data_IF_556353397803
#
_entry.id   IF_556353397803
#
_cell.length_a   1.000
_cell.length_b   1.000
_cell.length_c   1.000
_cell.angle_alpha   90.00
_cell.angle_beta   90.00
_cell.angle_gamma   90.00
#
_symmetry.space_group_name_H-M   'P 1'
#
loop_
_entity.id
_entity.type
_entity.pdbx_description
1 polymer ?
#
# COMPACT_ATOMS: atom_id res chain seq x y z
N UNK A 1 -8.04 9.95 10.55
CA UNK A 1 -9.10 10.46 9.95
C UNK A 1 -7.80 11.58 8.92
N UNK A 2 -7.86 11.32 7.85
CA UNK A 2 -7.41 12.96 7.14
C UNK A 2 -7.23 13.88 6.97
N UNK A 3 -6.35 14.51 7.40
CA UNK A 3 -6.50 16.13 7.86
C UNK A 3 -7.29 17.39 6.57
N UNK A 4 -7.67 17.92 6.35
CA UNK A 4 -8.51 18.52 5.15
C UNK A 4 -7.54 19.08 4.41
N UNK A 5 -6.58 19.76 5.21
CA UNK A 5 -5.00 20.36 4.30
C UNK A 5 -4.24 19.54 3.59
N UNK A 6 -4.36 18.32 3.75
CA UNK A 6 -3.64 17.09 3.48
C UNK A 6 -4.20 16.44 1.74
N UNK A 7 -6.02 16.55 2.13
CA UNK A 7 -6.72 16.23 0.93
C UNK A 7 -6.25 16.95 -0.10
N UNK A 8 -7.02 18.54 0.53
CA UNK A 8 -7.01 19.47 -0.45
C UNK A 8 -5.27 19.61 -1.14
N UNK A 9 -3.79 19.55 -0.16
CA UNK A 9 -3.05 19.42 -0.96
C UNK A 9 -2.47 18.33 -2.21
N UNK A 10 -3.15 17.58 -1.86
CA UNK A 10 -3.41 15.94 -2.60
C UNK A 10 -3.97 16.32 -4.38
N UNK A 11 -4.93 16.79 -3.72
CA UNK A 11 -6.49 16.89 -5.12
C UNK A 11 -5.57 17.93 -6.06
N UNK A 12 -4.81 19.09 -5.44
CA UNK A 12 -4.18 20.38 -6.00
C UNK A 12 -3.18 19.51 -6.91
N UNK A 13 -1.79 19.06 -6.37
CA UNK A 13 -1.12 18.85 -7.44
C UNK A 13 -1.89 17.21 -8.09
N UNK A 14 -2.52 16.80 -7.92
CA UNK A 14 -3.09 15.44 -9.24
C UNK A 14 -3.86 16.76 -10.24
N UNK A 15 -4.18 17.43 -9.78
CA UNK A 15 -4.94 18.56 -11.09
C UNK A 15 -3.62 18.86 -11.60
N UNK A 16 -2.56 19.29 -11.32
CA UNK A 16 -1.71 20.07 -11.76
C UNK A 16 -0.81 18.82 -12.86
N UNK A 17 -0.59 18.38 -12.39
CA UNK A 17 0.17 16.94 -13.36
C UNK A 17 -0.40 16.69 -14.14
N UNK A 18 -1.95 15.93 -13.82
CA UNK A 18 -2.91 15.65 -15.37
C UNK A 18 -2.80 16.64 -16.27
N UNK A 19 -2.74 17.96 -15.78
CA UNK A 19 -2.61 19.48 -16.61
C UNK A 19 -1.39 19.14 -17.21
N UNK A 20 -0.11 19.07 -16.46
CA UNK A 20 1.27 19.35 -17.67
C UNK A 20 0.92 18.08 -18.11
N UNK A 21 0.59 16.79 -17.87
CA UNK A 21 0.45 15.91 -18.93
C UNK A 21 -0.11 15.79 -19.96
N UNK A 22 -0.77 16.56 -20.34
CA UNK A 22 -2.14 16.62 -21.51
C UNK A 22 -1.49 18.12 -22.35
N UNK A 23 -1.27 18.99 -21.56
CA UNK A 23 -1.98 20.26 -22.18
C UNK A 23 -0.55 20.87 -23.26
N UNK A 24 -0.73 21.11 -24.24
CA UNK A 24 0.35 21.91 -25.48
C UNK A 24 0.35 23.03 -25.08
N UNK A 25 -0.86 23.71 -24.11
CA UNK A 25 -0.19 25.21 -24.06
C UNK A 25 0.42 25.66 -23.19
N UNK A 26 1.43 26.70 -23.70
CA UNK A 26 2.61 27.59 -22.65
C UNK A 26 2.06 28.09 -21.59
N UNK A 27 0.81 28.83 -21.91
CA UNK A 27 0.12 29.57 -20.98
C UNK A 27 -0.30 28.89 -19.82
N UNK A 28 -0.78 27.61 -20.41
CA UNK A 28 -1.69 26.25 -19.45
C UNK A 28 -0.85 25.24 -18.58
N UNK A 29 0.37 25.75 -19.45
CA UNK A 29 1.85 24.63 -18.32
C UNK A 29 2.28 25.83 -17.10
N UNK A 30 2.18 26.99 -17.37
CA UNK A 30 2.45 27.59 -16.24
C UNK A 30 1.89 28.11 -15.25
N UNK A 31 0.48 27.82 -15.42
CA UNK A 31 -0.43 27.73 -14.21
C UNK A 31 -0.60 26.60 -13.41
N UNK A 32 -0.39 25.08 -14.36
CA UNK A 32 -0.50 24.07 -13.69
C UNK A 32 0.93 23.74 -13.31
N UNK A 33 1.82 24.52 -13.17
CA UNK A 33 3.50 24.66 -12.20
C UNK A 33 3.13 25.64 -11.32
N UNK A 34 2.47 26.84 -11.03
CA UNK A 34 1.96 27.10 -10.16
C UNK A 34 0.99 26.61 -9.08
N UNK A 35 -0.40 25.68 -9.70
CA UNK A 35 -1.23 24.92 -9.05
C UNK A 35 -0.23 23.90 -8.18
N UNK A 36 0.85 23.07 -8.94
CA UNK A 36 1.98 22.45 -8.49
C UNK A 36 2.68 23.33 -7.18
N UNK A 37 2.82 24.73 -7.04
CA UNK A 37 3.84 25.35 -6.05
C UNK A 37 3.02 25.19 -5.13
N UNK A 38 1.31 25.90 -5.50
CA UNK A 38 0.82 26.18 -3.94
C UNK A 38 0.54 24.68 -3.34
N UNK A 39 0.27 23.81 -4.08
CA UNK A 39 0.53 22.34 -3.07
C UNK A 39 1.49 21.47 -2.57
N UNK A 40 2.36 22.91 -2.90
CA UNK A 40 4.05 22.14 -2.10
C UNK A 40 4.37 22.90 -0.60
N UNK A 41 3.62 24.30 -1.08
CA UNK A 41 3.66 24.97 -0.25
C UNK A 41 2.62 24.85 0.90
N UNK A 42 1.39 24.13 0.64
CA UNK A 42 0.74 23.60 1.62
C UNK A 42 1.42 22.58 2.17
N UNK A 43 1.94 21.82 2.02
CA UNK A 43 2.47 20.32 2.16
C UNK A 43 3.75 20.93 2.96
N UNK A 44 4.78 22.18 2.66
CA UNK A 44 5.72 22.55 3.53
C UNK A 44 5.43 23.14 4.84
N UNK A 45 4.02 23.99 5.13
CA UNK A 45 3.94 24.62 6.16
C UNK A 45 3.02 23.51 6.90
N UNK A 46 2.56 22.23 6.60
CA UNK A 46 2.16 21.55 7.91
C UNK A 46 2.78 19.85 8.05
N UNK A 47 4.24 19.98 7.09
CA UNK A 47 5.51 19.53 7.56
C UNK A 47 6.60 19.86 7.95
N UNK A 48 7.22 18.85 8.36
CA UNK A 48 9.02 19.77 8.80
C UNK A 48 9.67 19.64 7.26
N UNK A 49 8.89 19.97 5.88
CA UNK A 49 9.73 19.34 4.63
C UNK A 49 9.93 20.47 3.46
N UNK A 50 10.93 21.17 3.60
CA UNK A 50 11.07 22.16 2.71
C UNK A 50 10.15 22.12 1.08
N UNK A 51 9.58 23.27 0.93
CA UNK A 51 8.85 23.18 -0.63
C UNK A 51 9.33 22.53 -2.09
N UNK A 52 10.64 23.28 -2.30
CA UNK A 52 11.53 22.88 -2.92
C UNK A 52 11.95 21.00 -3.06
N UNK A 53 12.01 20.40 -1.99
CA UNK A 53 11.48 18.64 -1.66
C UNK A 53 10.70 18.19 -1.71
N UNK A 54 9.67 19.34 -1.33
CA UNK A 54 8.01 18.29 -1.58
C UNK A 54 8.01 18.26 -3.62
N UNK A 55 8.44 19.89 -4.06
CA UNK A 55 8.41 19.60 -5.61
C UNK A 55 9.11 18.96 -6.10
N UNK A 56 10.23 18.47 -5.90
CA UNK A 56 11.18 17.57 -6.59
C UNK A 56 10.67 16.10 -6.76
N UNK A 57 9.94 15.39 -5.43
CA UNK A 57 8.86 14.65 -4.82
C UNK A 57 8.06 14.39 -6.19
N UNK A 58 7.24 15.37 -5.93
CA UNK A 58 6.04 15.37 -7.27
C UNK A 58 6.55 15.35 -8.78
N UNK A 59 7.63 16.16 -9.06
CA UNK A 59 8.09 15.74 -10.72
C UNK A 59 8.81 14.66 -10.78
N UNK A 60 9.16 13.28 -10.07
CA UNK A 60 9.31 12.22 -10.22
C UNK A 60 8.25 11.38 -11.17
N UNK A 61 7.23 11.48 -10.46
CA UNK A 61 6.42 11.18 -11.11
C UNK A 61 5.49 11.76 -12.51
N UNK A 62 5.54 11.12 -13.77
CA UNK A 62 5.47 11.39 -15.10
C UNK A 62 4.13 11.29 -15.39
N UNK A 63 3.18 11.82 -16.44
CA UNK A 63 1.64 10.65 -17.04
C UNK A 63 0.60 11.40 -15.79
N UNK A 64 0.10 10.87 -15.99
CA UNK A 64 -1.64 11.00 -15.30
C UNK A 64 -1.72 10.04 -13.89
N UNK A 65 -1.79 10.73 -12.83
CA UNK A 65 -1.88 10.19 -11.26
C UNK A 65 -2.81 9.48 -11.36
N UNK A 66 -2.46 8.52 -10.59
CA UNK A 66 -3.28 7.22 -10.49
C UNK A 66 -3.11 6.73 -8.33
N UNK A 67 -3.64 6.16 -8.38
CA UNK A 67 -3.66 5.75 -6.86
C UNK A 67 -2.68 4.49 -6.88
N UNK A 68 -1.49 4.24 -6.26
CA UNK A 68 -0.71 3.26 -5.94
C UNK A 68 -1.06 1.87 -5.56
N UNK A 69 -0.91 1.22 -6.31
CA UNK A 69 -1.32 -0.38 -6.07
C UNK A 69 -0.15 -1.25 -5.34
N UNK A 70 -1.28 -1.64 -3.66
CA UNK A 70 -0.23 -2.25 -2.64
C UNK A 70 -0.91 -3.73 -2.50
N UNK A 71 -0.31 -4.71 -2.22
CA UNK A 71 -0.38 -6.23 -2.62
C UNK A 71 -0.66 -6.29 -1.29
N UNK A 72 -1.13 -7.57 -0.63
CA UNK A 72 -0.85 -7.96 0.81
C UNK A 72 -1.72 -9.20 0.78
N UNK A 73 -0.94 -10.64 1.17
CA UNK A 73 -0.96 -11.71 1.16
C UNK A 73 -1.52 -12.59 2.54
N UNK A 74 -2.70 -13.32 2.34
CA UNK A 74 -3.13 -13.81 3.82
C UNK A 74 -2.42 -15.15 3.17
N UNK A 75 -1.54 -15.70 4.20
CA UNK A 75 -1.14 -16.96 4.25
C UNK A 75 -2.04 -17.70 5.63
N UNK A 76 -2.47 -18.58 5.62
CA UNK A 76 -3.48 -19.10 7.02
C UNK A 76 -2.89 -20.74 7.06
N UNK A 77 -2.75 -20.81 8.33
CA UNK A 77 -2.90 -22.34 9.03
C UNK A 77 -3.84 -22.46 9.66
N UNK A 78 -5.37 -23.24 9.70
CA UNK A 78 -5.60 -22.59 10.59
C UNK A 78 -6.48 -21.36 10.80
N UNK A 79 -6.41 -20.85 12.14
CA UNK A 79 -6.77 -19.61 12.39
C UNK A 79 -5.49 -18.43 12.90
N UNK A 80 -4.43 -19.41 12.06
CA UNK A 80 -2.94 -18.14 12.16
C UNK A 80 -2.47 -17.98 11.12
N UNK A 81 -2.26 -16.74 11.21
CA UNK A 81 -1.84 -15.46 10.17
C UNK A 81 -0.12 -15.95 9.86
N UNK A 82 -0.08 -15.57 8.86
CA UNK A 82 1.49 -15.54 8.58
C UNK A 82 1.71 -13.84 8.61
N UNK A 83 2.54 -13.41 9.37
CA UNK A 83 3.12 -11.73 9.19
C UNK A 83 4.67 -12.00 9.30
N UNK A 84 5.02 -11.39 8.54
CA UNK A 84 6.50 -10.75 8.91
C UNK A 84 6.80 -9.75 9.67
N UNK A 85 8.33 -9.72 10.62
CA UNK A 85 8.75 -8.67 11.00
C UNK A 85 9.56 -7.74 10.42
N UNK A 86 9.03 -6.50 10.18
CA UNK A 86 9.70 -5.35 9.26
C UNK A 86 10.59 -4.67 9.92
N UNK A 87 12.00 -4.32 9.09
CA UNK A 87 13.27 -3.62 9.63
C UNK A 87 12.56 -2.29 9.84
N UNK A 88 11.88 -1.94 8.95
CA UNK A 88 11.72 -0.25 9.20
C UNK A 88 10.69 0.48 10.33
N UNK A 89 10.19 -0.42 10.74
CA UNK A 89 9.14 -0.09 11.92
C UNK A 89 9.02 -0.94 13.53
N UNK A 90 10.58 -1.99 13.15
CA UNK A 90 10.23 -2.94 14.07
C UNK A 90 8.95 -3.36 14.46
N UNK A 91 7.85 -3.67 13.62
CA UNK A 91 6.65 -4.18 13.19
C UNK A 91 6.24 -5.57 12.24
N UNK A 92 4.99 -6.01 12.71
CA UNK A 92 4.48 -7.01 12.21
C UNK A 92 3.41 -6.61 11.22
N UNK A 93 3.45 -7.01 10.14
CA UNK A 93 2.83 -6.97 8.64
C UNK A 93 2.48 -8.45 7.81
N UNK A 94 1.10 -8.56 6.92
CA UNK A 94 1.50 -9.60 6.23
C UNK A 94 1.86 -9.11 4.97
N UNK A 95 2.60 -10.53 4.58
CA UNK A 95 3.61 -10.05 3.92
C UNK A 95 3.00 -9.50 2.08
N UNK A 96 3.88 -8.29 1.95
CA UNK A 96 3.20 -7.43 0.37
C UNK A 96 4.23 -5.97 1.02
N UNK A 97 3.90 -5.46 -0.61
CA UNK A 97 4.00 -4.62 -1.14
C UNK A 97 3.72 -4.04 -2.07
N UNK A 98 4.47 -2.47 -2.71
CA UNK A 98 3.84 -2.08 -4.06
C UNK A 98 3.87 -3.17 -4.96
N UNK A 99 2.38 -3.29 -5.89
CA UNK A 99 2.99 -4.13 -7.10
C UNK A 99 3.81 -3.60 -8.50
N UNK A 100 4.79 -4.83 -8.63
CA UNK A 100 5.97 -4.36 -9.67
C UNK A 100 5.26 -4.01 -10.86
N UNK A 101 5.91 -2.92 -11.97
CA UNK A 101 5.33 -2.62 -13.54
C UNK A 101 5.80 -4.07 -13.90
N UNK A 102 4.77 -4.65 -15.18
CA UNK A 102 4.98 -5.87 -15.70
C UNK A 102 4.73 -7.45 -15.06
N UNK A 103 4.38 -7.38 -13.55
CA UNK A 103 4.13 -8.13 -13.41
C UNK A 103 2.80 -8.33 -12.71
N UNK A 104 1.79 -9.67 -12.74
CA UNK A 104 0.07 -9.66 -12.24
C UNK A 104 0.21 -9.92 -11.00
N UNK A 105 -0.90 -9.40 -11.04
CA UNK A 105 -1.04 -9.67 -9.53
C UNK A 105 -0.76 -10.43 -8.56
N UNK A 106 -1.27 -11.92 -9.09
CA UNK A 106 -0.79 -13.02 -8.68
C UNK A 106 0.86 -12.93 -8.68
N UNK A 107 1.28 -12.63 -9.44
CA UNK A 107 3.03 -12.95 -9.61
C UNK A 107 3.46 -11.74 -8.68
N UNK A 108 2.82 -10.06 -8.27
CA UNK A 108 3.27 -9.53 -6.76
C UNK A 108 2.91 -10.75 -5.93
N UNK A 109 2.00 -11.37 -5.87
CA UNK A 109 1.67 -11.74 -4.59
C UNK A 109 2.72 -13.10 -3.99
N UNK A 110 2.77 -13.90 -5.23
CA UNK A 110 3.97 -14.72 -4.92
C UNK A 110 5.11 -14.31 -4.78
N UNK A 111 5.89 -13.29 -5.59
CA UNK A 111 6.94 -12.72 -5.11
C UNK A 111 6.92 -12.13 -3.94
N UNK A 112 6.23 -11.56 -3.25
CA UNK A 112 6.14 -10.63 -1.95
C UNK A 112 6.60 -11.63 -0.83
N UNK A 113 5.58 -12.75 -0.65
CA UNK A 113 5.60 -14.24 0.00
C UNK A 113 7.07 -14.57 0.01
N UNK A 114 7.47 -15.19 -1.05
CA UNK A 114 8.30 -15.21 -1.53
C UNK A 114 10.01 -14.89 -1.01
N UNK A 115 9.52 -13.48 -1.50
CA UNK A 115 11.14 -12.43 -0.54
C UNK A 115 11.13 -12.04 0.23
N UNK A 116 10.05 -11.69 1.37
CA UNK A 116 9.71 -11.44 2.67
C UNK A 116 9.47 -12.87 3.42
N UNK A 117 9.30 -13.74 3.43
CA UNK A 117 8.60 -14.82 4.27
C UNK A 117 9.72 -16.07 3.48
N UNK A 118 10.32 -15.88 2.58
CA UNK A 118 10.97 -17.69 2.37
C UNK A 118 10.17 -18.72 1.75
N UNK A 119 8.97 -17.94 1.82
CA UNK A 119 8.11 -19.30 1.32
C UNK A 119 7.31 -19.15 -0.09
N UNK A 120 7.47 -20.72 -0.26
CA UNK A 120 6.80 -20.37 -1.61
C UNK A 120 5.00 -20.38 -1.54
N UNK A 121 4.14 -19.87 -2.73
CA UNK A 121 2.95 -19.90 -2.35
C UNK A 121 2.17 -20.10 -3.81
N UNK A 122 1.29 -20.30 -3.86
CA UNK A 122 -0.01 -20.05 -4.98
C UNK A 122 -1.18 -19.16 -4.56
N UNK A 123 -1.06 -18.06 -5.17
CA UNK A 123 -2.36 -17.34 -4.61
C UNK A 123 -3.35 -17.87 -5.09
N UNK A 124 -4.52 -17.52 -4.81
CA UNK A 124 -6.03 -18.40 -4.60
C UNK A 124 -7.37 -17.44 -4.97
N UNK A 125 -7.03 -16.67 -4.26
CA UNK A 125 -8.40 -15.79 -4.13
C UNK A 125 -8.15 -14.50 -3.83
N UNK A 126 -8.78 -13.47 -5.02
CA UNK A 126 -8.91 -12.10 -4.70
C UNK A 126 -9.72 -11.77 -3.25
N UNK A 127 -9.59 -11.40 -1.84
CA UNK A 127 -10.45 -10.63 -1.25
C UNK A 127 -11.25 -9.53 -0.90
N UNK A 128 -10.16 -8.75 -1.19
CA UNK A 128 -10.56 -7.40 -1.14
C UNK A 128 -10.18 -6.28 -2.13
N UNK A 129 -10.06 -5.40 -2.14
CA UNK A 129 -9.92 -3.70 -2.71
C UNK A 129 -9.96 -2.87 -2.27
N UNK A 130 -9.10 -2.11 -1.67
CA UNK A 130 -9.51 -0.96 -0.06
C UNK A 130 -8.74 0.39 -0.50
N UNK A 131 -9.61 1.48 -0.66
CA UNK A 131 -8.88 2.57 0.08
C UNK A 131 -7.87 2.48 1.15
N UNK A 132 -6.81 2.69 1.01
CA UNK A 132 -6.22 2.86 2.24
C UNK A 132 -6.64 3.98 3.19
N UNK A 133 -6.82 5.64 2.74
CA UNK A 133 -7.99 6.09 3.73
C UNK A 133 -8.83 6.55 4.14
N UNK A 134 -9.60 4.93 3.55
CA UNK A 134 -10.84 4.77 4.14
C UNK A 134 -10.79 3.20 5.36
N UNK A 135 -10.13 2.93 5.34
CA UNK A 135 -9.91 1.57 6.51
C UNK A 135 -8.98 1.96 7.33
N UNK A 136 -8.59 2.74 8.38
CA UNK A 136 -8.05 3.01 9.41
C UNK A 136 -6.65 2.89 9.71
N UNK A 137 -6.36 3.14 8.55
CA UNK A 137 -4.82 3.77 8.49
C UNK A 137 -4.60 4.77 8.64
N UNK A 138 -3.26 5.47 9.23
CA UNK A 138 -2.72 6.26 9.46
C UNK A 138 -2.66 7.60 8.40
N UNK A 139 -2.57 8.71 8.31
CA UNK A 139 -2.70 9.65 6.77
C UNK A 139 -1.22 9.47 6.26
N UNK A 140 -1.66 9.42 4.98
CA UNK A 140 -0.48 9.36 3.63
C UNK A 140 -0.04 10.52 2.79
N UNK A 141 0.48 10.88 2.33
CA UNK A 141 0.66 11.76 0.92
C UNK A 141 0.62 10.54 -0.37
N UNK A 142 0.79 9.68 -0.31
CA UNK A 142 0.27 8.50 -1.11
C UNK A 142 -1.29 8.20 -0.74
N UNK A 143 -1.87 8.28 -2.15
CA UNK A 143 -3.00 7.55 -2.47
C UNK A 143 -2.70 6.11 -2.77
N UNK A 144 -3.38 4.82 -2.34
CA UNK A 144 -3.43 3.62 -2.41
C UNK A 144 -4.11 2.97 -2.16
N UNK A 145 -4.49 1.66 -3.14
CA UNK A 145 -5.63 0.55 -3.12
C UNK A 145 -4.19 -0.60 -2.68
N UNK A 146 -5.03 -1.28 -1.39
CA UNK A 146 -4.94 -2.02 -1.01
C UNK A 146 -5.46 -3.70 -1.42
N UNK A 147 -4.73 -4.28 -2.26
CA UNK A 147 -5.26 -5.40 -2.74
C UNK A 147 -5.38 -6.91 -1.88
N UNK A 148 -5.85 -7.57 -1.36
CA UNK A 148 -6.13 -8.29 -0.04
C UNK A 148 -6.01 -9.56 -1.22
N UNK A 149 -5.16 -10.48 -0.97
CA UNK A 149 -5.12 -11.98 -1.89
C UNK A 149 -5.02 -12.65 -0.49
N UNK A 150 -5.45 -14.41 -0.83
CA UNK A 150 -5.47 -15.45 -0.42
C UNK A 150 -4.13 -16.18 -1.18
N UNK A 151 -3.25 -16.68 -0.18
CA UNK A 151 -2.28 -17.98 -1.12
C UNK A 151 -2.29 -18.82 -0.72
N UNK A 152 -1.67 -20.46 -0.71
CA UNK A 152 -1.72 -21.40 -0.20
C UNK A 152 -0.43 -21.81 -0.10
N UNK A 153 0.46 -22.60 0.94
CA UNK A 153 1.95 -22.64 1.01
C UNK A 153 2.24 -23.87 -0.23
N UNK A 154 3.24 -23.75 -1.19
CA UNK A 154 3.37 -24.91 -1.71
C UNK A 154 4.95 -25.31 -1.29
N UNK A 155 5.66 -24.87 -0.66
CA UNK A 155 6.75 -25.43 -0.10
C UNK A 155 7.88 -23.83 0.26
N UNK A 156 9.00 -24.27 0.87
CA UNK A 156 9.82 -23.19 0.92
C UNK A 156 9.97 -23.16 2.82
N UNK A 157 10.67 -22.13 3.11
CA UNK A 157 10.92 -22.22 4.74
C UNK A 157 11.49 -20.70 4.87
N UNK A 158 11.27 -19.78 6.18
CA UNK A 158 11.52 -18.87 6.24
C UNK A 158 13.49 -18.60 5.96
N UNK A 159 13.96 -17.53 5.40
CA UNK A 159 15.49 -17.18 5.81
C UNK A 159 15.69 -15.82 5.96
N UNK A 160 15.94 -15.38 6.95
CA UNK A 160 16.15 -14.11 7.11
C UNK A 160 17.16 -13.40 6.17
N UNK A 161 16.41 -11.81 5.74
CA UNK A 161 16.94 -11.40 4.44
C UNK A 161 17.16 -9.93 4.93
N UNK A 162 17.33 -9.03 3.30
CA UNK A 162 17.62 -7.89 3.86
C UNK A 162 16.44 -6.93 4.59
N UNK A 163 14.82 -7.44 4.31
CA UNK A 163 14.08 -6.62 4.31
C UNK A 163 12.75 -6.56 5.57
N UNK A 164 13.47 -8.12 6.00
CA UNK A 164 12.68 -8.66 7.06
C UNK A 164 13.29 -9.48 7.88
N UNK A 165 13.59 -9.37 9.87
CA UNK A 165 13.51 -10.13 11.08
C UNK A 165 13.33 -11.23 10.56
N UNK A 166 12.24 -11.82 10.67
CA UNK A 166 11.48 -13.25 11.06
C UNK A 166 10.44 -12.78 10.25
N UNK A 167 9.72 -13.89 9.80
CA UNK A 167 8.62 -14.74 9.89
C UNK A 167 8.20 -15.37 10.40
N UNK A 168 6.76 -15.08 11.11
CA UNK A 168 6.16 -16.50 12.19
C UNK A 168 4.51 -16.19 11.63
N UNK A 169 3.62 -17.29 12.20
CA UNK A 169 2.77 -17.39 12.23
C UNK A 169 1.76 -17.27 13.71
N UNK A 170 0.74 -16.13 13.54
CA UNK A 170 0.16 -15.84 14.64
C UNK A 170 -1.14 -15.69 14.85
N UNK A 171 -1.61 -16.15 15.74
CA UNK A 171 -3.23 -16.40 16.28
C UNK A 171 -3.77 -15.57 15.68
N UNK A 172 -4.77 -14.70 15.14
CA UNK A 172 -5.89 -13.85 14.95
C UNK A 172 -6.38 -13.41 15.87
N UNK A 173 -6.46 -13.85 16.92
CA UNK A 173 -7.29 -13.54 18.42
C UNK A 173 -6.09 -12.95 19.14
N UNK A 174 -4.93 -13.11 19.04
CA UNK A 174 -3.61 -12.21 19.50
C UNK A 174 -2.51 -11.65 18.61
N UNK A 175 -2.93 -10.83 17.78
CA UNK A 175 -1.53 -10.88 17.02
C UNK A 175 -1.01 -9.93 17.51
N UNK A 176 0.14 -9.90 16.87
CA UNK A 176 1.50 -9.08 17.43
C UNK A 176 1.35 -7.60 17.09
N UNK A 177 2.18 -6.54 17.77
CA UNK A 177 2.41 -4.93 17.64
C UNK A 177 2.36 -5.06 15.97
N UNK A 178 1.49 -4.58 15.29
CA UNK A 178 1.43 -4.45 13.65
C UNK A 178 1.91 -2.83 13.14
N UNK A 179 1.71 -2.98 11.90
CA UNK A 179 2.39 -2.15 11.05
C UNK A 179 1.21 -1.47 10.50
N UNK A 180 0.62 -0.47 11.15
CA UNK A 180 -0.53 0.17 11.25
C UNK A 180 -0.53 1.17 9.18
N UNK A 181 0.49 1.36 9.27
CA UNK A 181 0.68 2.46 7.89
C UNK A 181 0.39 1.17 6.64
N UNK A 182 0.63 -0.54 7.01
CA UNK A 182 0.63 -1.70 5.86
C UNK A 182 -0.70 -2.53 6.20
N UNK A 183 -0.96 -2.51 7.80
CA UNK A 183 -2.49 -3.22 7.76
C UNK A 183 -2.84 -2.88 9.20
N UNK A 184 -4.13 -3.17 9.48
CA UNK A 184 -5.13 -3.50 10.40
C UNK A 184 -5.71 -4.51 10.98
N UNK A 185 -5.77 -4.76 11.77
CA UNK A 185 -6.29 -5.83 12.56
C UNK A 185 -7.76 -6.23 11.93
N UNK A 186 -8.64 -5.66 11.89
CA UNK A 186 -9.95 -5.75 10.82
C UNK A 186 -9.59 -6.29 9.59
N UNK A 187 -8.29 -5.39 8.38
CA UNK A 187 -8.45 -6.41 7.31
C UNK A 187 -7.64 -7.63 7.38
N UNK A 188 -7.01 -7.90 8.46
CA UNK A 188 -6.29 -9.17 8.92
C UNK A 188 -7.78 -10.26 9.08
N UNK A 189 -8.56 -9.99 9.95
CA UNK A 189 -9.83 -10.55 10.52
C UNK A 189 -11.06 -10.97 9.48
N UNK A 190 -10.63 -10.06 8.00
CA UNK A 190 -11.66 -10.05 6.59
C UNK A 190 -10.95 -11.05 6.01
N UNK A 191 -9.79 -11.34 5.82
CA UNK A 191 -8.70 -12.51 5.41
C UNK A 191 -9.24 -13.47 5.75
N UNK A 192 -9.05 -13.70 7.16
CA UNK A 192 -9.67 -15.09 7.92
C UNK A 192 -10.82 -15.28 7.30
N UNK A 193 -11.79 -14.26 7.49
CA UNK A 193 -13.30 -14.81 7.03
C UNK A 193 -13.61 -15.20 5.93
N UNK A 194 -12.68 -14.85 5.05
CA UNK A 194 -12.43 -15.23 3.17
C UNK A 194 -12.11 -16.53 3.80
N UNK A 195 -10.61 -16.65 3.80
CA UNK A 195 -10.10 -18.27 4.15
C UNK A 195 -11.00 -19.56 4.81
N UNK A 196 -11.89 -19.14 5.93
CA UNK A 196 -12.82 -19.67 6.42
C UNK A 196 -13.89 -20.43 5.44
N UNK A 197 -14.33 -19.28 4.87
CA UNK A 197 -15.56 -19.45 3.78
C UNK A 197 -15.44 -19.24 2.32
N UNK A 198 -15.31 -20.64 1.81
CA UNK A 198 -15.58 -20.90 0.53
C UNK A 198 -15.95 -19.84 -0.76
N UNK A 199 -17.27 -19.61 -0.14
CA UNK A 199 -18.47 -18.90 -0.79
C UNK A 199 -17.91 -17.33 -0.99
N UNK A 200 -16.82 -16.68 0.12
CA UNK A 200 -16.77 -15.57 0.31
C UNK A 200 -16.71 -14.54 -1.08
N UNK A 201 -17.23 -13.64 -1.15
CA UNK A 201 -17.24 -12.64 -2.11
C UNK A 201 -16.26 -11.62 -2.07
N UNK A 202 -15.72 -11.16 -2.89
CA UNK A 202 -14.70 -9.93 -2.61
C UNK A 202 -15.42 -8.71 -1.96
N UNK A 203 -14.43 -7.83 -1.45
CA UNK A 203 -15.18 -6.77 -0.97
C UNK A 203 -14.24 -5.55 -1.70
N UNK A 204 -15.20 -4.25 -1.64
CA UNK A 204 -14.34 -3.21 -2.62
C UNK A 204 -15.36 -1.67 -2.08
N UNK A 205 -14.68 -0.72 -1.99
CA UNK A 205 -14.88 0.82 -1.74
C UNK A 205 -15.36 2.00 -2.50
#
# INVERSE_FOLDING_TARGET
MEPQWLSWAKRLNAIAQNGLTYTESGYDRDRYVEIRQIAAAILAEHTSTPAERIINLFEQETGYRTPRIDVRVGVFQDDFVLLVHEKVDDRWAMPGGWADAGLSLRENAEKEVREEAGLTVTATRLVAVLDRNRNGHPPSPDDSYKIFVLAEPTGGSFQPNTETHAADFFPVDRLPELSLPRITADQIRLCLQAHRSPGFQPVFD
#
